data_IF_018211613757
#
_entry.id   IF_018211613757
#
_cell.length_a   1.000
_cell.length_b   1.000
_cell.length_c   1.000
_cell.angle_alpha   90.00
_cell.angle_beta   90.00
_cell.angle_gamma   90.00
#
_symmetry.space_group_name_H-M   'P 1'
#
loop_
_entity.id
_entity.type
_entity.pdbx_description
1 polymer ?
#
# COMPACT_ATOMS: atom_id res chain seq x y z
N UNK A 1 -6.39 2.06 8.27
CA UNK A 1 -5.91 1.84 7.06
C UNK A 1 -4.35 2.04 6.91
N UNK A 2 -3.23 1.51 6.74
CA UNK A 2 -1.87 1.99 6.68
C UNK A 2 -0.86 2.39 5.38
N UNK A 3 -1.31 3.09 4.50
CA UNK A 3 -0.33 3.15 3.48
C UNK A 3 0.32 3.85 3.12
N UNK A 4 1.23 3.57 2.39
CA UNK A 4 2.60 4.75 1.88
C UNK A 4 2.45 4.72 0.49
N UNK A 5 3.17 5.82 0.07
CA UNK A 5 3.70 6.11 -1.55
C UNK A 5 4.78 6.33 -2.02
N UNK A 6 4.94 5.83 -2.63
CA UNK A 6 6.89 5.88 -3.19
C UNK A 6 6.28 6.37 -4.62
N UNK A 7 7.42 7.51 -5.28
CA UNK A 7 7.17 8.08 -6.39
C UNK A 7 8.46 7.87 -6.79
N UNK A 8 8.55 7.55 -8.04
CA UNK A 8 9.77 7.28 -9.31
C UNK A 8 9.61 7.73 -10.39
N UNK A 9 10.09 9.01 -10.23
CA UNK A 9 10.15 9.90 -11.70
C UNK A 9 11.22 9.28 -12.67
N UNK A 10 11.07 10.35 -13.78
CA UNK A 10 12.00 9.96 -14.78
C UNK A 10 13.38 10.61 -14.49
N UNK A 11 13.17 11.87 -13.80
CA UNK A 11 13.76 12.53 -13.67
C UNK A 11 13.36 13.44 -12.26
N UNK A 12 14.92 14.49 -11.51
CA UNK A 12 13.92 15.13 -10.32
C UNK A 12 13.20 16.14 -11.12
N UNK A 13 11.64 16.24 -10.31
CA UNK A 13 10.26 16.77 -10.73
C UNK A 13 10.00 16.83 -9.02
N UNK A 14 9.01 18.06 -9.38
CA UNK A 14 8.06 18.33 -8.33
C UNK A 14 7.05 17.52 -8.78
N UNK A 15 6.62 17.48 -7.19
CA UNK A 15 5.35 15.83 -7.76
C UNK A 15 4.04 17.09 -6.65
N UNK A 16 3.14 17.16 -7.29
CA UNK A 16 1.50 17.42 -6.33
C UNK A 16 1.06 16.22 -6.13
N UNK A 17 0.23 15.32 -4.70
CA UNK A 17 -0.27 13.70 -4.40
C UNK A 17 -1.26 14.78 -3.63
N UNK A 18 -2.73 14.62 -4.23
CA UNK A 18 -3.59 14.65 -3.51
C UNK A 18 -4.63 13.42 -3.00
N UNK A 19 -4.94 13.34 -2.19
CA UNK A 19 -5.78 12.00 -1.19
C UNK A 19 -7.11 12.27 -1.35
N UNK A 20 -8.01 11.80 -1.80
CA UNK A 20 -9.70 12.08 -1.83
C UNK A 20 -9.57 10.75 -0.57
N UNK A 21 -9.81 10.98 0.84
CA UNK A 21 -9.97 10.18 1.24
C UNK A 21 -11.39 10.06 1.37
N UNK A 22 -12.36 8.83 1.63
CA UNK A 22 -13.64 8.76 1.88
C UNK A 22 -13.78 8.35 3.65
N UNK A 23 -13.53 9.15 4.16
CA UNK A 23 -13.03 8.81 5.66
C UNK A 23 -12.32 9.79 6.14
N UNK A 24 -11.70 9.06 7.86
CA UNK A 24 -10.55 10.41 8.27
C UNK A 24 -9.60 10.18 7.88
N UNK A 25 -8.61 10.48 7.65
CA UNK A 25 -6.83 10.88 8.23
C UNK A 25 -6.82 10.96 9.33
N UNK A 26 -5.90 10.08 10.12
CA UNK A 26 -5.55 10.03 11.43
C UNK A 26 -4.05 10.78 11.78
N UNK A 27 -3.42 10.30 10.38
CA UNK A 27 -2.35 10.12 10.68
C UNK A 27 -1.61 10.72 9.49
N UNK A 28 -0.49 11.35 9.10
CA UNK A 28 0.02 11.19 7.83
C UNK A 28 1.73 12.18 7.61
N UNK A 29 2.71 11.38 7.44
CA UNK A 29 4.38 11.87 7.06
C UNK A 29 4.80 11.72 5.75
N UNK A 30 4.93 12.96 5.35
CA UNK A 30 5.27 14.27 5.65
C UNK A 30 4.00 14.29 6.62
N UNK A 31 3.38 16.15 7.08
CA UNK A 31 2.33 16.31 7.61
C UNK A 31 1.23 16.88 6.23
N UNK A 32 -0.03 16.19 5.85
CA UNK A 32 -0.68 16.94 5.27
C UNK A 32 -1.14 18.19 5.45
N UNK A 33 -1.13 19.01 3.63
CA UNK A 33 -0.93 19.94 3.84
C UNK A 33 -2.31 20.20 3.76
N UNK A 34 -3.32 21.29 4.13
CA UNK A 34 -4.86 21.25 4.17
C UNK A 34 -4.99 22.65 3.32
N UNK A 35 -3.99 23.39 3.25
CA UNK A 35 -4.24 24.75 2.42
C UNK A 35 -4.04 23.77 0.99
N UNK A 36 -3.55 22.75 0.23
CA UNK A 36 -3.58 22.19 -1.04
C UNK A 36 -4.59 21.66 -0.67
N UNK A 37 -4.71 20.60 0.02
CA UNK A 37 -5.20 18.85 0.56
C UNK A 37 -4.23 17.77 -0.32
N UNK A 38 -3.26 17.93 0.20
CA UNK A 38 -1.80 17.06 -0.57
C UNK A 38 -0.59 17.17 0.10
N UNK A 39 -0.14 16.72 -0.87
CA UNK A 39 1.89 16.55 -0.15
C UNK A 39 1.94 17.48 -2.04
N UNK A 40 2.87 17.82 -1.67
CA UNK A 40 3.63 18.64 -2.69
C UNK A 40 5.15 18.61 -2.33
N UNK A 41 6.01 18.34 -3.21
CA UNK A 41 7.33 17.64 -3.23
C UNK A 41 8.58 17.56 -4.04
N UNK A 42 9.87 17.61 -3.71
CA UNK A 42 10.14 17.07 -5.27
C UNK A 42 10.94 15.81 -4.68
N UNK A 43 10.32 15.11 -6.10
CA UNK A 43 10.82 13.39 -5.77
C UNK A 43 11.71 13.22 -6.84
N UNK A 44 12.81 12.03 -6.51
CA UNK A 44 13.88 11.62 -7.50
C UNK A 44 14.05 10.62 -7.93
N UNK A 45 14.44 10.01 -9.23
CA UNK A 45 14.59 8.61 -9.48
C UNK A 45 14.39 7.39 -8.76
N UNK A 46 15.22 7.90 -7.66
CA UNK A 46 15.65 6.77 -6.42
C UNK A 46 14.75 6.39 -5.49
N UNK A 47 13.23 7.51 -5.62
CA UNK A 47 12.15 7.28 -5.02
C UNK A 47 12.55 8.30 -3.46
N UNK A 48 13.63 9.36 -3.52
CA UNK A 48 13.77 9.86 -2.12
C UNK A 48 13.05 10.98 -2.77
N UNK A 49 12.43 11.69 -1.53
CA UNK A 49 10.93 12.90 -1.91
C UNK A 49 11.66 14.10 -0.46
N UNK A 50 12.00 15.39 -1.50
CA UNK A 50 12.49 16.48 -0.48
C UNK A 50 10.65 17.21 -0.16
N UNK A 51 10.06 17.27 0.93
CA UNK A 51 8.51 17.75 1.51
C UNK A 51 9.05 19.52 0.90
N UNK A 52 8.16 20.07 0.17
CA UNK A 52 8.19 21.41 -0.20
C UNK A 52 8.09 22.66 0.77
N UNK A 53 6.58 21.66 2.49
CA UNK A 53 6.49 22.13 3.36
C UNK A 53 7.78 22.40 4.49
N UNK A 54 8.84 21.63 5.03
CA UNK A 54 9.60 21.44 5.99
C UNK A 54 10.64 21.50 5.23
N UNK A 55 11.12 21.27 4.09
CA UNK A 55 12.36 20.60 3.40
C UNK A 55 13.35 19.67 3.89
N UNK A 56 12.21 18.94 4.47
CA UNK A 56 13.06 17.49 4.86
C UNK A 56 12.99 16.27 3.77
N UNK A 57 13.91 15.57 3.63
CA UNK A 57 13.96 14.13 3.34
C UNK A 57 12.99 13.52 3.82
N UNK A 58 12.15 12.51 3.23
CA UNK A 58 11.40 11.72 3.14
C UNK A 58 11.83 10.22 2.44
N UNK A 59 11.42 8.88 2.70
CA UNK A 59 11.16 8.03 1.44
C UNK A 59 10.18 7.42 0.95
N UNK A 60 9.30 7.74 1.61
CA UNK A 60 7.70 7.91 0.90
C UNK A 60 6.76 9.01 1.40
N UNK A 61 5.72 8.72 1.17
CA UNK A 61 4.39 9.53 1.99
C UNK A 61 3.53 8.89 2.32
N UNK A 62 3.37 8.98 4.20
CA UNK A 62 2.53 8.07 4.76
C UNK A 62 0.82 8.51 4.79
N UNK A 63 -0.02 7.71 5.16
CA UNK A 63 -0.84 8.34 5.14
C UNK A 63 -1.86 7.08 6.27
N UNK A 64 -2.84 7.62 7.26
CA UNK A 64 -3.60 6.31 8.34
C UNK A 64 -4.88 6.81 7.96
N UNK A 65 -6.14 5.94 7.74
CA UNK A 65 -7.36 6.78 7.69
C UNK A 65 -8.06 5.73 8.48
N UNK A 66 -9.26 6.50 9.16
CA UNK A 66 -10.23 5.10 9.95
C UNK A 66 -11.39 5.91 9.17
N UNK A 67 -12.45 5.12 10.09
CA UNK A 67 -14.07 5.63 9.77
C UNK A 67 -14.36 5.30 8.04
N UNK A 68 -13.51 3.78 7.71
CA UNK A 68 -14.55 3.78 6.39
C UNK A 68 -14.10 1.45 6.27
N UNK A 69 -15.78 1.16 6.42
CA UNK A 69 -15.35 -0.14 6.44
C UNK A 69 -15.07 -1.17 5.37
N UNK A 70 -14.21 -1.60 5.19
CA UNK A 70 -13.46 -2.27 4.44
C UNK A 70 -14.35 -3.72 4.05
N UNK A 71 -15.05 -4.09 3.16
CA UNK A 71 -15.93 -5.16 2.61
C UNK A 71 -14.83 -6.29 2.18
N UNK A 72 -14.99 -7.39 2.46
CA UNK A 72 -14.14 -7.96 2.06
C UNK A 72 -14.91 -9.42 1.63
N UNK A 73 -14.57 -9.96 0.51
CA UNK A 73 -15.20 -10.76 -0.02
C UNK A 73 -14.13 -12.62 0.09
N UNK A 74 -14.60 -12.93 1.63
CA UNK A 74 -13.35 -13.96 2.13
C UNK A 74 -13.91 -15.15 1.44
N UNK A 75 -14.51 -15.85 0.42
CA UNK A 75 -14.21 -17.04 -0.10
C UNK A 75 -13.35 -16.96 -1.09
N UNK A 76 -12.51 -15.87 -1.55
CA UNK A 76 -11.81 -15.75 -2.65
C UNK A 76 -10.26 -14.98 -2.13
N UNK A 77 -9.07 -15.79 -2.22
CA UNK A 77 -7.74 -15.65 -1.47
C UNK A 77 -6.78 -16.47 -0.99
N UNK A 78 -6.11 -16.05 -0.18
CA UNK A 78 -4.99 -17.44 0.08
C UNK A 78 -5.31 -18.17 1.83
N UNK A 79 -5.33 -18.71 2.30
CA UNK A 79 -5.00 -19.71 3.46
C UNK A 79 -3.52 -19.78 3.96
N UNK A 80 -2.63 -19.46 4.64
CA UNK A 80 -1.67 -19.61 4.87
C UNK A 80 -1.17 -19.45 6.43
N UNK A 81 -0.49 -20.82 6.69
CA UNK A 81 0.29 -20.97 8.37
C UNK A 81 1.01 -19.55 8.59
N UNK A 82 1.26 -19.53 10.05
CA UNK A 82 1.68 -17.98 10.61
C UNK A 82 3.57 -18.34 9.80
N UNK A 83 4.13 -19.47 10.48
CA UNK A 83 5.26 -19.88 10.14
C UNK A 83 5.40 -19.73 8.29
N UNK A 84 4.26 -19.56 7.40
CA UNK A 84 5.07 -19.39 6.16
C UNK A 84 4.31 -18.37 5.48
N UNK A 85 4.27 -17.29 6.18
CA UNK A 85 3.66 -15.62 5.90
C UNK A 85 4.85 -15.04 4.91
N UNK A 86 5.69 -15.16 6.01
CA UNK A 86 7.23 -14.40 5.16
C UNK A 86 7.30 -14.73 3.79
N UNK A 87 7.22 -16.35 3.38
CA UNK A 87 7.78 -16.60 2.46
C UNK A 87 6.62 -16.25 1.23
N UNK A 88 5.86 -16.48 1.56
CA UNK A 88 4.11 -16.05 0.70
C UNK A 88 3.81 -14.81 0.01
N UNK A 89 4.33 -13.94 1.59
CA UNK A 89 3.93 -12.18 1.05
C UNK A 89 5.51 -12.13 -0.01
N UNK A 90 6.38 -12.46 0.52
CA UNK A 90 7.80 -12.26 -0.47
C UNK A 90 7.37 -12.74 -2.00
N UNK A 91 6.82 -13.88 -1.86
CA UNK A 91 6.25 -14.31 -3.15
C UNK A 91 5.88 -13.92 -3.83
N UNK A 92 4.16 -13.31 -3.26
CA UNK A 92 3.12 -12.58 -4.34
C UNK A 92 3.49 -11.46 -4.27
N UNK A 93 4.08 -10.76 -3.32
CA UNK A 93 4.54 -9.17 -3.46
C UNK A 93 5.80 -8.58 -4.98
N UNK A 94 6.60 -9.97 -5.10
CA UNK A 94 6.78 -9.53 -5.96
C UNK A 94 6.11 -10.03 -7.57
N UNK A 95 5.64 -11.14 -7.28
CA UNK A 95 4.30 -10.97 -8.30
C UNK A 95 3.86 -10.14 -8.57
N UNK A 96 3.17 -9.24 -7.65
CA UNK A 96 2.38 -8.28 -7.90
C UNK A 96 3.53 -6.78 -8.83
N UNK A 97 4.17 -6.97 -8.43
CA UNK A 97 5.34 -6.08 -9.23
C UNK A 97 6.33 -5.01 -8.30
N UNK A 98 5.71 -5.35 -6.55
CA UNK A 98 6.97 -4.84 -5.53
C UNK A 98 8.14 -4.79 -6.10
N UNK A 99 8.99 -4.19 -5.42
CA UNK A 99 10.78 -4.40 -5.46
C UNK A 99 11.11 -4.53 -4.26
N UNK A 100 12.59 -5.21 -4.46
CA UNK A 100 13.04 -5.33 -2.28
C UNK A 100 13.24 -4.23 -1.29
N UNK A 101 13.30 -3.00 -1.91
CA UNK A 101 12.86 -1.95 -0.62
C UNK A 101 11.71 -1.75 -0.11
N UNK A 102 10.68 -1.77 -1.46
CA UNK A 102 9.33 -1.89 -0.97
C UNK A 102 8.66 -3.21 -0.50
N UNK A 103 8.90 -4.17 -0.77
CA UNK A 103 8.04 -5.67 -0.16
C UNK A 103 9.29 -5.65 1.16
N UNK A 104 10.04 -5.52 1.56
CA UNK A 104 10.96 -5.85 2.64
C UNK A 104 10.37 -4.81 3.74
N UNK A 105 9.75 -3.48 3.41
CA UNK A 105 9.23 -2.50 4.59
C UNK A 105 7.64 -3.33 4.49
N UNK A 106 7.15 -3.38 3.63
CA UNK A 106 5.80 -4.05 3.85
C UNK A 106 6.15 -5.45 4.55
N UNK A 107 6.51 -6.21 4.76
CA UNK A 107 6.68 -7.45 5.59
C UNK A 107 7.05 -6.70 6.77
N UNK A 108 8.44 -6.15 6.95
CA UNK A 108 8.47 -5.71 8.18
C UNK A 108 7.22 -5.02 8.68
N UNK A 109 6.77 -4.13 8.77
CA UNK A 109 5.42 -3.52 8.92
C UNK A 109 4.47 -4.90 9.14
N UNK A 110 4.01 -5.82 8.52
CA UNK A 110 2.76 -6.59 8.42
C UNK A 110 3.29 -7.58 9.32
N UNK A 111 4.54 -8.82 9.10
CA UNK A 111 4.55 -10.36 9.04
C UNK A 111 4.62 -10.20 10.95
N UNK A 112 5.26 -9.64 12.07
CA UNK A 112 4.78 -9.33 13.23
C UNK A 112 3.54 -9.38 13.96
N UNK A 113 2.60 -9.09 12.67
CA UNK A 113 0.89 -9.00 13.45
C UNK A 113 0.44 -10.66 12.74
N UNK A 114 1.07 -11.34 11.97
CA UNK A 114 0.43 -13.19 11.36
C UNK A 114 1.77 -14.00 11.53
N UNK A 115 3.03 -13.73 11.84
CA UNK A 115 4.00 -15.19 12.09
C UNK A 115 3.07 -16.30 13.30
N UNK A 116 2.87 -15.58 13.84
CA UNK A 116 1.86 -16.11 15.57
C UNK A 116 1.24 -16.36 14.87
N UNK A 117 0.47 -16.46 14.19
CA UNK A 117 -1.02 -17.19 13.91
C UNK A 117 -0.91 -18.59 13.78
N UNK A 118 -1.51 -19.76 13.91
CA UNK A 118 -2.47 -20.91 13.28
C UNK A 118 -2.35 -20.59 11.88
N UNK A 119 -3.41 -19.87 11.45
CA UNK A 119 -3.33 -19.51 9.96
C UNK A 119 -3.30 -17.83 9.58
N UNK A 120 -3.49 -17.45 8.80
CA UNK A 120 -4.02 -16.02 7.96
C UNK A 120 -4.94 -16.10 6.86
N UNK A 121 -6.02 -15.62 7.00
CA UNK A 121 -6.59 -15.04 5.87
C UNK A 121 -6.01 -14.15 5.01
N UNK A 122 -5.88 -13.84 3.84
CA UNK A 122 -5.02 -13.07 3.22
C UNK A 122 -5.50 -12.85 2.01
N UNK A 123 -6.11 -11.36 1.75
CA UNK A 123 -6.69 -10.99 0.00
C UNK A 123 -6.09 -9.44 -0.05
N UNK A 124 -5.53 -9.72 -1.50
CA UNK A 124 -5.24 -8.15 -2.14
C UNK A 124 -6.22 -7.42 -2.87
N UNK A 125 -7.15 -6.83 -2.12
CA UNK A 125 -8.13 -5.76 -2.82
C UNK A 125 -7.93 -4.80 -3.58
N UNK A 126 -8.51 -4.56 -4.93
CA UNK A 126 -8.56 -3.77 -5.69
C UNK A 126 -9.09 -3.00 -5.60
N UNK A 127 -10.36 -2.67 -6.61
CA UNK A 127 -11.01 -1.16 -6.64
C UNK A 127 -12.02 -1.33 -5.31
N UNK A 128 -12.54 -1.72 -4.80
CA UNK A 128 -12.43 -1.34 -3.24
C UNK A 128 -11.75 -0.65 -2.33
N UNK A 129 -10.62 -0.68 -2.74
CA UNK A 129 -10.27 0.11 -1.61
C UNK A 129 -9.96 1.29 -2.26
N UNK A 130 -9.26 1.22 -4.16
CA UNK A 130 -8.72 2.15 -4.61
C UNK A 130 -9.90 3.42 -4.78
N UNK A 131 -11.13 3.31 -4.83
CA UNK A 131 -12.31 3.77 -5.17
C UNK A 131 -12.64 4.74 -3.59
N UNK A 132 -12.44 4.51 -2.62
CA UNK A 132 -12.18 5.06 -1.08
C UNK A 132 -11.63 6.03 -1.16
N UNK A 133 -10.11 5.77 -1.60
CA UNK A 133 -8.96 6.58 -0.78
C UNK A 133 -8.28 6.83 -2.86
N UNK A 134 -8.91 7.62 -3.81
CA UNK A 134 -9.15 7.89 -4.98
C UNK A 134 -7.73 8.90 -4.82
N UNK A 135 -6.60 8.57 -5.59
CA UNK A 135 -5.22 9.18 -5.90
C UNK A 135 -5.46 10.46 -6.86
N UNK A 136 -5.05 11.74 -6.88
CA UNK A 136 -4.90 12.40 -8.15
C UNK A 136 -2.67 13.09 -7.88
N UNK A 137 -2.60 12.55 -8.74
CA UNK A 137 -1.23 12.94 -8.85
C UNK A 137 -0.71 13.80 -10.23
N UNK A 138 0.08 14.69 -9.95
CA UNK A 138 0.74 16.18 -11.20
C UNK A 138 2.13 16.20 -11.07
N UNK A 139 2.78 15.64 -12.08
CA UNK A 139 2.20 15.24 -13.16
C UNK A 139 1.81 13.88 -13.07
N UNK A 140 1.00 13.07 -14.08
CA UNK A 140 0.08 12.16 -13.97
C UNK A 140 1.16 11.02 -14.05
N UNK A 141 1.17 10.12 -13.62
CA UNK A 141 2.51 8.84 -13.52
C UNK A 141 1.89 7.76 -14.64
N UNK A 142 2.83 7.74 -15.77
CA UNK A 142 2.80 6.69 -17.00
C UNK A 142 2.25 5.25 -16.08
N UNK A 143 2.87 4.73 -15.09
CA UNK A 143 1.65 3.76 -14.23
C UNK A 143 2.29 4.23 -12.90
N UNK A 144 0.95 3.13 -12.36
CA UNK A 144 0.49 3.08 -10.91
C UNK A 144 0.03 1.84 -10.75
N UNK A 145 0.80 1.31 -9.47
CA UNK A 145 0.69 0.38 -8.54
C UNK A 145 -0.17 0.35 -7.17
N UNK A 146 -0.81 0.02 -7.00
CA UNK A 146 -1.67 -0.19 -5.62
C UNK A 146 -1.97 -1.47 -5.04
N UNK A 147 -1.10 -1.96 -4.00
CA UNK A 147 -1.64 -2.91 -3.49
C UNK A 147 -2.23 -3.24 -2.01
N UNK A 148 -3.81 -3.31 -1.61
CA UNK A 148 -3.58 -3.42 -0.73
C UNK A 148 -4.20 -4.65 0.40
N UNK A 149 -3.46 -4.88 1.67
CA UNK A 149 -3.70 -6.41 1.88
C UNK A 149 -5.04 -5.95 3.13
N UNK A 150 -5.70 -7.12 2.86
CA UNK A 150 -6.78 -7.46 3.96
C UNK A 150 -6.43 -8.96 4.29
N UNK A 151 -6.21 -8.69 5.69
CA UNK A 151 -5.81 -9.97 6.32
C UNK A 151 -6.83 -10.50 7.50
N UNK A 152 -7.13 -11.74 7.70
CA UNK A 152 -7.76 -12.18 9.23
C UNK A 152 -6.90 -13.44 9.72
N UNK A 153 -6.82 -13.17 11.20
CA UNK A 153 -6.31 -14.65 12.05
C UNK A 153 -7.24 -15.72 11.99
N UNK A 154 -6.87 -16.85 11.58
CA UNK A 154 -7.45 -18.33 11.32
C UNK A 154 -6.86 -19.65 12.62
N UNK A 155 -7.99 -19.85 13.26
CA UNK A 155 -7.22 -21.02 14.31
C UNK A 155 -7.45 -22.41 13.35
N UNK A 156 -8.03 -22.66 11.99
CA UNK A 156 -7.38 -23.56 11.35
C UNK A 156 -7.46 -23.25 9.91
N UNK A 157 -7.28 -24.46 8.87
CA UNK A 157 -7.41 -23.89 7.73
C UNK A 157 -8.65 -24.12 7.34
N UNK A 158 -8.92 -22.82 6.27
CA UNK A 158 -10.14 -23.14 5.45
C UNK A 158 -10.03 -22.78 3.96
N UNK A 159 -10.52 -23.83 3.41
CA UNK A 159 -10.68 -23.49 1.63
C UNK A 159 -11.35 -22.39 1.24
N UNK A 160 -10.17 -22.12 0.40
CA UNK A 160 -10.80 -20.73 -0.47
C UNK A 160 -10.67 -20.62 -1.71
N UNK A 161 -11.32 -20.23 -2.58
CA UNK A 161 -10.69 -19.84 -3.93
C UNK A 161 -9.19 -19.29 -4.14
N UNK A 162 -8.51 -19.73 -5.07
CA UNK A 162 -7.14 -18.91 -4.90
C UNK A 162 -7.23 -17.66 -5.64
N UNK A 163 -6.45 -16.53 -5.07
CA UNK A 163 -6.86 -15.26 -6.26
C UNK A 163 -6.00 -15.09 -7.22
N UNK A 164 -6.13 -14.89 -8.07
CA UNK A 164 -5.69 -14.41 -9.10
C UNK A 164 -4.98 -13.23 -9.22
N UNK A 165 -3.47 -13.06 -9.70
CA UNK A 165 -2.22 -12.00 -9.77
C UNK A 165 -2.25 -11.35 -10.63
N UNK A 166 -2.38 -10.12 -10.94
CA UNK A 166 -2.02 -9.60 -12.57
C UNK A 166 -0.61 -8.99 -12.28
N UNK A 167 0.28 -9.29 -12.85
CA UNK A 167 1.64 -8.49 -12.93
C UNK A 167 0.99 -7.36 -13.00
N UNK A 168 2.64 -6.52 -12.77
CA UNK A 168 2.58 -4.84 -13.19
C UNK A 168 3.97 -4.80 -13.74
N UNK A 169 3.70 -3.68 -14.39
CA UNK A 169 4.55 -3.14 -15.68
C UNK A 169 4.80 -1.99 -14.91
N UNK A 170 6.09 -1.41 -14.71
CA UNK A 170 6.53 -0.33 -14.30
C UNK A 170 6.60 0.91 -15.97
N UNK A 171 6.43 1.70 -16.17
CA UNK A 171 6.72 2.23 -17.51
C UNK A 171 7.09 4.14 -16.93
N UNK A 172 7.75 4.92 -17.62
CA UNK A 172 8.14 6.23 -17.27
C UNK A 172 7.81 6.50 -15.57
N UNK A 173 7.18 7.55 -15.35
CA UNK A 173 6.94 8.38 -13.75
C UNK A 173 6.33 7.05 -13.17
N UNK A 174 6.62 6.23 -12.65
CA UNK A 174 5.68 5.54 -11.71
C UNK A 174 5.79 5.80 -10.28
N UNK A 175 4.52 5.05 -9.44
CA UNK A 175 4.09 5.20 -8.69
C UNK A 175 3.34 4.08 -8.14
N UNK A 176 3.99 3.84 -6.83
CA UNK A 176 3.58 2.34 -5.88
C UNK A 176 2.80 3.15 -4.74
N UNK A 177 2.04 2.45 -4.50
CA UNK A 177 1.54 2.35 -2.82
C UNK A 177 0.97 0.90 -2.51
N UNK A 178 1.49 0.92 -1.24
CA UNK A 178 1.02 -0.54 -0.54
C UNK A 178 0.55 -0.36 0.58
N UNK A 179 -0.18 -0.52 1.33
CA UNK A 179 -1.08 -0.69 2.51
C UNK A 179 -1.81 -2.13 2.89
N UNK A 180 -2.11 -2.16 4.29
CA UNK A 180 -3.07 -2.70 4.44
C UNK A 180 -4.24 -2.99 5.50
N UNK A 181 -4.96 -3.84 5.93
CA UNK A 181 -5.96 -3.85 7.26
C UNK A 181 -5.94 -5.00 8.04
N UNK A 182 -6.00 -5.29 8.79
CA UNK A 182 -7.09 -6.50 9.80
C UNK A 182 -7.83 -6.54 9.87
N UNK A 183 -8.76 -7.58 9.37
CA UNK A 183 -9.86 -7.56 8.95
C UNK A 183 -10.33 -7.93 10.60
N UNK A 184 -11.24 -7.19 11.17
CA UNK A 184 -12.33 -7.00 12.79
C UNK A 184 -13.41 -7.71 12.18
N UNK A 185 -13.81 -8.70 13.49
CA UNK A 185 -15.56 -9.25 13.34
C UNK A 185 -16.39 -8.23 13.85
#
# INVERSE_FOLDING_TARGET
MKPVIYLYPTKKEEVTVHLHYNGRLTSTDPPYDEAIGGWRVIARPDGTLTNLADYKEYSYLFWEGADYPLTVDQTRGFVVKGSDTREFLQSKLVELGLIPREYNEFIAFWLPRMEHNAYNFIQFVGDEYTKNAPLSISPKPDSMLRVFMAYKPLNQYVKVAPQKIAPFVRKGFSVIEWGGTELVD
#
